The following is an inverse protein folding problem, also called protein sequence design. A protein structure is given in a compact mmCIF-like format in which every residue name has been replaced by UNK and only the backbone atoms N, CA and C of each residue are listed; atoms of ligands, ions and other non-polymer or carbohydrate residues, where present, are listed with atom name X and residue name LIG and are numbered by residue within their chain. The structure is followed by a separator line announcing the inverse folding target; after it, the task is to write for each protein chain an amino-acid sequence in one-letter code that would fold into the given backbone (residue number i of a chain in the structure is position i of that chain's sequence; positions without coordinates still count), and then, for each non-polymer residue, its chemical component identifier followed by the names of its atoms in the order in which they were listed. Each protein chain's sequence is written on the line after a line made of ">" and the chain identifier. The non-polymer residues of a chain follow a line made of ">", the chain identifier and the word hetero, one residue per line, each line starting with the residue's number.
data_IF_443679531858
#
_entry.id   IF_443679531858
#
_cell.length_a   1.000
_cell.length_b   1.000
_cell.length_c   1.000
_cell.angle_alpha   90.00
_cell.angle_beta   90.00
_cell.angle_gamma   90.00
#
_symmetry.space_group_name_H-M   'P 1'
#
loop_
_entity.id
_entity.type
_entity.pdbx_description
1 polymer ?
#
# COMPACT_ATOMS: atom_id res chain seq x y z
N UNK A 1 25.25 42.31 2.02
CA UNK A 1 24.07 42.30 1.61
C UNK A 1 24.01 41.40 0.26
N UNK A 2 24.31 42.06 -0.35
CA UNK A 2 24.36 42.01 -1.95
C UNK A 2 24.81 40.01 -2.36
N UNK A 3 25.77 39.74 -1.36
CA UNK A 3 26.25 38.25 -1.50
C UNK A 3 25.78 37.50 -0.86
N UNK A 4 24.65 37.63 0.02
CA UNK A 4 23.51 36.52 1.01
C UNK A 4 22.85 36.50 0.02
N UNK A 5 22.33 37.71 -0.78
CA UNK A 5 21.13 37.28 -1.95
C UNK A 5 21.32 36.79 -3.47
N UNK A 6 22.52 37.25 -3.76
CA UNK A 6 23.17 36.22 -4.96
C UNK A 6 23.21 34.89 -4.60
N UNK A 7 23.53 34.16 -3.11
CA UNK A 7 23.72 33.20 -2.68
C UNK A 7 22.35 32.42 -2.57
N UNK A 8 21.47 33.42 -1.99
CA UNK A 8 19.96 32.59 -1.50
C UNK A 8 19.35 32.61 -3.14
N UNK A 9 19.47 33.71 -4.13
CA UNK A 9 19.10 33.04 -5.54
C UNK A 9 19.31 32.08 -6.43
N UNK A 10 20.97 31.74 -6.07
CA UNK A 10 21.42 30.40 -6.58
C UNK A 10 21.14 29.08 -6.11
N UNK A 11 21.07 29.36 -4.69
CA UNK A 11 20.12 28.08 -3.88
C UNK A 11 18.85 28.08 -4.56
N UNK A 12 17.50 29.27 -4.77
CA UNK A 12 16.46 28.55 -5.29
C UNK A 12 16.32 28.49 -6.51
N UNK A 13 17.50 28.75 -7.33
CA UNK A 13 17.66 28.49 -9.21
C UNK A 13 18.34 26.63 -9.46
N UNK A 14 18.74 26.80 -8.14
CA UNK A 14 18.92 24.87 -8.15
C UNK A 14 18.09 23.86 -7.88
N UNK A 15 17.34 24.37 -6.83
CA UNK A 15 15.95 24.22 -6.23
C UNK A 15 14.75 24.01 -7.88
N UNK A 16 14.59 25.00 -8.12
CA UNK A 16 13.78 24.59 -9.29
C UNK A 16 14.23 23.95 -10.44
N UNK A 17 15.17 23.75 -10.90
CA UNK A 17 16.17 23.00 -12.08
C UNK A 17 16.17 21.78 -11.72
N UNK A 18 16.23 21.59 -9.96
CA UNK A 18 16.18 20.11 -9.91
C UNK A 18 14.47 18.93 -10.20
N UNK A 19 13.80 19.97 -9.50
CA UNK A 19 12.12 19.71 -9.41
C UNK A 19 11.74 19.50 -11.33
N UNK A 20 11.80 20.60 -11.88
CA UNK A 20 11.97 20.47 -13.26
C UNK A 20 12.43 19.43 -14.01
N UNK A 21 13.33 18.61 -13.42
CA UNK A 21 14.00 17.56 -13.95
C UNK A 21 13.76 16.07 -13.69
N UNK A 22 12.95 15.93 -12.34
CA UNK A 22 12.06 15.43 -12.39
C UNK A 22 10.98 15.34 -12.68
N UNK A 23 10.00 15.91 -12.77
CA UNK A 23 8.74 16.15 -13.93
C UNK A 23 9.01 15.61 -14.99
N UNK A 24 10.13 15.61 -15.77
CA UNK A 24 10.22 15.58 -17.40
C UNK A 24 10.60 14.25 -17.02
N UNK A 25 11.85 13.25 -16.05
CA UNK A 25 11.81 12.28 -16.42
C UNK A 25 10.47 11.61 -15.66
N UNK A 26 9.41 11.96 -14.80
CA UNK A 26 8.23 11.14 -15.17
C UNK A 26 7.07 11.10 -16.36
N UNK A 27 7.55 12.42 -17.01
CA UNK A 27 6.56 12.52 -18.16
C UNK A 27 7.21 11.00 -19.18
N UNK A 28 8.65 11.04 -19.11
CA UNK A 28 9.20 10.17 -20.31
C UNK A 28 8.74 8.89 -18.99
N UNK A 29 8.91 8.44 -18.54
CA UNK A 29 8.26 7.15 -18.11
C UNK A 29 6.86 6.76 -18.20
N UNK A 30 5.94 8.14 -17.86
CA UNK A 30 4.42 7.65 -18.32
C UNK A 30 4.35 7.72 -20.13
N UNK A 31 4.94 8.33 -20.91
CA UNK A 31 5.18 8.20 -22.06
C UNK A 31 5.73 7.10 -22.79
N UNK A 32 6.42 6.08 -21.85
CA UNK A 32 6.98 4.44 -22.03
C UNK A 32 8.72 4.67 -22.48
N UNK A 33 9.19 6.04 -22.37
CA UNK A 33 10.23 6.13 -22.71
C UNK A 33 11.59 6.23 -21.55
N UNK A 34 11.59 4.89 -21.66
CA UNK A 34 12.00 4.54 -20.19
C UNK A 34 13.44 4.41 -19.97
N UNK A 35 14.39 4.53 -21.36
CA UNK A 35 15.76 5.11 -21.47
C UNK A 35 15.95 6.76 -20.89
N UNK A 36 14.87 7.24 -21.47
CA UNK A 36 15.47 8.90 -21.33
C UNK A 36 15.06 8.89 -19.73
N UNK A 37 13.77 8.76 -19.26
CA UNK A 37 13.55 8.71 -17.77
C UNK A 37 14.83 8.19 -16.81
N UNK A 38 15.31 6.53 -17.31
CA UNK A 38 16.30 6.17 -16.57
C UNK A 38 17.50 7.01 -16.51
N UNK A 39 18.18 7.61 -17.54
CA UNK A 39 19.09 8.52 -17.73
C UNK A 39 19.13 9.55 -16.31
N UNK A 40 17.50 10.32 -16.53
CA UNK A 40 17.17 11.35 -15.53
C UNK A 40 17.33 10.45 -13.99
N UNK A 41 16.48 9.84 -13.66
CA UNK A 41 16.63 9.14 -12.66
C UNK A 41 18.34 8.87 -12.00
N UNK A 42 18.96 8.35 -12.76
CA UNK A 42 20.48 7.68 -12.34
C UNK A 42 21.12 9.09 -11.90
N UNK A 43 21.22 10.22 -13.00
CA UNK A 43 21.56 11.32 -12.17
C UNK A 43 20.77 12.09 -11.21
N UNK A 44 19.44 11.83 -10.91
CA UNK A 44 19.09 12.48 -9.78
C UNK A 44 19.69 11.11 -8.34
N UNK A 45 19.78 10.17 -8.70
CA UNK A 45 20.28 8.94 -7.79
C UNK A 45 21.71 9.31 -7.10
N UNK A 46 22.77 9.72 -7.98
CA UNK A 46 23.55 10.14 -7.69
C UNK A 46 24.18 11.46 -7.14
N UNK A 47 22.94 12.42 -7.01
CA UNK A 47 22.97 13.45 -5.85
C UNK A 47 22.70 13.31 -4.48
N UNK A 48 21.32 12.46 -4.45
CA UNK A 48 20.47 12.01 -3.77
C UNK A 48 20.75 10.27 -3.38
N UNK A 49 21.66 9.75 -2.96
CA UNK A 49 22.16 8.16 -2.99
C UNK A 49 21.35 7.49 -2.07
N UNK A 50 20.60 7.87 -0.48
CA UNK A 50 19.88 7.54 -0.04
C UNK A 50 18.59 7.63 -0.22
N UNK A 51 18.02 8.64 -1.09
CA UNK A 51 16.36 8.86 -2.00
C UNK A 51 16.01 7.36 -2.41
N UNK A 52 15.24 6.83 -1.66
CA UNK A 52 14.36 5.17 -1.96
C UNK A 52 13.97 5.65 -3.27
N UNK A 53 12.81 6.59 -3.48
CA UNK A 53 12.15 6.95 -4.62
C UNK A 53 12.50 6.98 -5.90
N UNK A 54 14.15 7.77 -6.27
CA UNK A 54 14.60 7.80 -7.45
C UNK A 54 15.06 6.27 -7.84
N UNK A 55 16.00 5.45 -6.43
CA UNK A 55 16.27 4.11 -6.66
C UNK A 55 15.30 3.39 -7.19
N UNK A 56 14.14 3.63 -6.82
CA UNK A 56 12.59 2.63 -6.77
C UNK A 56 12.38 2.92 -8.61
N UNK A 57 12.46 4.38 -8.89
CA UNK A 57 12.27 4.72 -10.41
C UNK A 57 13.07 4.14 -11.22
N UNK A 58 14.57 3.75 -10.65
CA UNK A 58 15.38 2.84 -11.57
C UNK A 58 15.05 1.60 -12.23
N UNK A 59 14.94 0.78 -10.39
CA UNK A 59 14.93 -0.33 -10.88
C UNK A 59 12.89 -0.28 -12.03
N UNK A 60 11.94 0.52 -12.00
CA UNK A 60 11.14 0.18 -12.90
C UNK A 60 11.63 0.52 -13.80
N UNK A 61 12.31 1.33 -14.32
CA UNK A 61 12.63 1.74 -15.64
C UNK A 61 13.48 0.43 -16.20
N UNK A 62 14.40 -0.22 -15.44
CA UNK A 62 14.69 -1.33 -15.86
C UNK A 62 13.74 -2.57 -15.97
N UNK A 63 13.13 -2.74 -15.04
CA UNK A 63 11.90 -3.67 -15.53
C UNK A 63 11.24 -3.57 -16.65
N UNK A 64 10.92 -2.44 -16.72
CA UNK A 64 10.19 -2.10 -18.29
C UNK A 64 10.75 -2.39 -19.34
N UNK A 65 11.97 -2.04 -19.82
CA UNK A 65 13.05 -2.19 -20.44
C UNK A 65 13.73 -3.59 -20.38
N UNK A 66 13.06 -4.82 -19.91
CA UNK A 66 13.19 -6.49 -19.34
C UNK A 66 14.84 -6.13 -18.76
N UNK A 67 15.33 -5.46 -18.60
CA UNK A 67 17.00 -5.16 -17.57
C UNK A 67 17.21 -5.76 -16.54
N UNK A 68 16.33 -7.60 -16.32
CA UNK A 68 15.89 -8.07 -15.51
C UNK A 68 17.29 -7.80 -14.07
N UNK A 69 18.88 -8.00 -15.18
CA UNK A 69 19.60 -8.61 -14.23
C UNK A 69 20.01 -6.52 -13.77
N UNK A 70 19.91 -6.02 -14.45
CA UNK A 70 20.60 -4.66 -14.01
C UNK A 70 19.83 -4.30 -12.81
N UNK A 71 18.10 -4.73 -12.84
CA UNK A 71 17.35 -4.68 -12.12
C UNK A 71 18.16 -5.25 -10.64
N UNK A 72 18.36 -6.31 -10.91
CA UNK A 72 19.06 -7.18 -9.91
C UNK A 72 20.06 -7.02 -9.14
N UNK A 73 20.92 -6.59 -10.27
CA UNK A 73 22.14 -6.05 -9.47
C UNK A 73 22.25 -4.82 -8.87
N UNK A 74 21.20 -3.71 -9.04
CA UNK A 74 21.31 -2.45 -8.06
C UNK A 74 20.29 -2.74 -6.87
N UNK A 75 19.48 -3.54 -7.18
CA UNK A 75 18.94 -3.99 -5.47
C UNK A 75 19.68 -4.92 -4.53
N UNK A 76 20.51 -5.80 -5.45
CA UNK A 76 21.40 -6.37 -4.21
C UNK A 76 22.08 -5.43 -3.72
N UNK A 77 22.74 -4.63 -4.44
CA UNK A 77 23.76 -3.66 -4.10
C UNK A 77 23.07 -2.25 -3.10
N UNK A 78 21.90 -1.76 -3.20
CA UNK A 78 21.27 -1.54 -1.80
C UNK A 78 21.51 -2.25 -1.27
N UNK A 79 20.72 -3.15 -0.88
CA UNK A 79 20.60 -4.28 0.21
C UNK A 79 21.34 -4.44 1.03
N UNK A 80 23.10 -4.59 0.60
CA UNK A 80 24.03 -4.74 1.15
C UNK A 80 24.41 -3.17 1.66
N UNK A 81 24.14 -1.65 0.89
CA UNK A 81 24.48 -0.94 1.79
C UNK A 81 23.39 -0.45 2.94
N UNK A 82 22.13 -1.36 2.74
CA UNK A 82 21.05 -0.18 3.68
C UNK A 82 19.61 -1.02 4.33
N UNK A 83 20.38 -2.50 4.11
CA UNK A 83 19.42 -3.19 4.66
C UNK A 83 17.91 -3.33 5.03
N UNK A 84 17.37 -2.91 3.50
CA UNK A 84 15.95 -2.32 4.21
C UNK A 84 15.06 -3.77 3.65
N UNK A 85 14.45 -3.90 4.23
CA UNK A 85 13.46 -5.27 4.03
C UNK A 85 13.05 -5.19 2.75
N UNK A 86 11.87 -4.24 2.56
CA UNK A 86 11.11 -3.77 1.29
C UNK A 86 12.47 -4.33 -0.51
N UNK A 87 13.65 -4.52 -0.15
CA UNK A 87 14.04 -5.20 -1.21
C UNK A 87 14.22 -6.09 -1.55
N UNK A 88 13.64 -7.07 -0.52
CA UNK A 88 13.16 -8.29 -0.83
C UNK A 88 11.71 -8.80 -1.85
N UNK A 89 11.13 -7.58 -1.55
CA UNK A 89 9.67 -7.81 -2.53
C UNK A 89 10.38 -7.37 -3.46
N UNK A 90 10.65 -6.35 -3.71
CA UNK A 90 11.28 -5.74 -5.13
C UNK A 90 12.07 -6.69 -6.02
N UNK A 91 12.83 -7.55 -4.94
CA UNK A 91 13.93 -8.76 -5.86
C UNK A 91 13.00 -10.07 -6.52
N UNK A 92 11.79 -9.92 -5.15
CA UNK A 92 10.74 -11.03 -6.03
C UNK A 92 10.25 -11.13 -6.77
N UNK A 93 9.85 -9.80 -7.09
CA UNK A 93 8.85 -9.29 -8.20
C UNK A 93 9.70 -9.23 -9.47
N UNK A 94 11.01 -8.87 -9.23
CA UNK A 94 12.10 -9.02 -10.23
C UNK A 94 12.18 -10.02 -11.24
N UNK A 95 12.48 -11.03 -10.21
CA UNK A 95 12.30 -12.62 -10.63
C UNK A 95 10.38 -12.99 -10.99
N UNK A 96 9.68 -12.65 -10.44
CA UNK A 96 8.05 -12.98 -11.40
C UNK A 96 7.94 -12.71 -12.50
N UNK A 97 8.62 -10.79 -12.85
CA UNK A 97 8.51 -10.55 -14.10
C UNK A 97 9.31 -11.32 -14.74
N UNK A 98 10.30 -12.62 -14.55
CA UNK A 98 11.31 -13.53 -15.59
C UNK A 98 10.66 -15.03 -15.33
N UNK A 99 8.95 -14.81 -14.57
CA UNK A 99 8.46 -16.03 -14.71
C UNK A 99 9.50 -17.08 -13.71
N UNK A 100 10.27 -16.83 -13.00
CA UNK A 100 11.33 -17.35 -12.17
C UNK A 100 10.14 -17.27 -10.81
N UNK A 101 9.44 -18.16 -10.62
CA UNK A 101 8.32 -18.27 -9.83
C UNK A 101 8.92 -18.42 -8.28
N UNK A 102 9.62 -20.12 -8.26
CA UNK A 102 10.18 -20.01 -7.65
C UNK A 102 11.43 -19.42 -6.61
N UNK A 103 12.40 -18.81 -7.55
CA UNK A 103 12.68 -17.42 -6.76
C UNK A 103 12.20 -16.36 -6.43
N UNK A 104 11.27 -15.55 -7.09
CA UNK A 104 10.34 -14.91 -6.67
C UNK A 104 9.46 -15.17 -5.45
N UNK A 105 8.84 -16.07 -5.21
CA UNK A 105 8.61 -17.03 -3.57
C UNK A 105 9.22 -16.72 -2.46
N UNK A 106 10.77 -17.71 -2.89
CA UNK A 106 11.67 -17.80 -2.23
C UNK A 106 11.86 -15.89 -1.34
N UNK A 107 12.17 -15.13 -2.07
CA UNK A 107 12.22 -13.51 -1.82
C UNK A 107 11.16 -13.05 -0.72
N UNK A 108 9.99 -13.34 -1.22
CA UNK A 108 8.83 -12.96 -1.00
C UNK A 108 8.66 -13.73 0.96
N UNK A 109 8.72 -14.99 0.82
CA UNK A 109 9.22 -15.98 2.14
C UNK A 109 10.13 -14.88 3.37
N UNK A 110 11.15 -14.66 2.56
CA UNK A 110 12.29 -14.27 3.54
C UNK A 110 11.89 -12.39 4.00
N UNK A 111 11.26 -11.84 3.35
CA UNK A 111 10.41 -10.77 3.42
C UNK A 111 9.61 -10.79 4.75
N UNK A 112 8.31 -12.07 4.55
CA UNK A 112 8.07 -12.06 5.54
C UNK A 112 8.43 -12.85 7.16
N UNK A 113 9.90 -13.55 6.87
CA UNK A 113 10.64 -13.65 7.83
C UNK A 113 11.15 -12.63 8.42
N UNK A 114 11.33 -11.06 7.61
CA UNK A 114 11.87 -10.09 8.32
C UNK A 114 10.82 -9.63 9.23
N UNK A 115 9.40 -9.67 9.23
CA UNK A 115 8.43 -9.20 9.33
C UNK A 115 8.06 -10.15 10.63
N UNK A 116 8.54 -11.68 10.79
CA UNK A 116 8.15 -12.43 12.00
C UNK A 116 9.04 -11.95 13.22
N UNK A 117 10.32 -11.28 12.61
CA UNK A 117 11.39 -10.68 13.59
C UNK A 117 11.13 -9.32 14.27
N UNK A 118 10.63 -8.48 13.43
CA UNK A 118 10.44 -7.17 13.52
C UNK A 118 9.01 -6.75 12.98
N UNK A 119 8.04 -6.86 13.33
CA UNK A 119 6.50 -6.40 13.25
C UNK A 119 6.19 -5.38 12.78
N UNK A 120 7.44 -4.33 13.16
CA UNK A 120 6.77 -2.87 12.83
C UNK A 120 7.39 -2.64 11.65
N UNK A 121 7.89 -3.63 10.93
CA UNK A 121 8.24 -3.65 9.79
C UNK A 121 7.08 -3.92 8.59
N UNK A 122 5.42 -4.50 8.91
CA UNK A 122 4.77 -4.86 8.63
C UNK A 122 4.18 -3.74 7.44
N UNK A 123 4.26 -2.19 7.90
CA UNK A 123 3.55 -1.56 7.28
C UNK A 123 4.54 -1.37 5.35
N UNK A 124 5.78 -1.50 5.36
CA UNK A 124 6.64 -1.26 5.00
C UNK A 124 6.88 -2.22 3.73
N UNK A 125 7.12 -3.56 4.62
CA UNK A 125 6.48 -4.79 3.59
C UNK A 125 5.58 -5.09 2.69
N UNK A 126 4.04 -4.78 3.62
CA UNK A 126 3.20 -5.25 3.09
C UNK A 126 2.77 -4.18 1.78
N UNK A 127 3.33 -2.79 2.08
CA UNK A 127 2.97 -1.56 1.21
C UNK A 127 3.94 -1.73 0.06
N UNK A 128 4.47 -2.61 -0.06
CA UNK A 128 5.65 -3.02 -0.93
C UNK A 128 5.20 -4.06 -2.41
N UNK A 129 4.55 -5.22 -1.30
CA UNK A 129 3.29 -5.85 -2.05
C UNK A 129 1.97 -5.35 -2.78
N UNK A 130 1.49 -3.89 -1.76
CA UNK A 130 0.60 -3.62 -2.57
C UNK A 130 0.55 -2.56 -3.53
N UNK A 131 1.72 -2.04 -3.83
CA UNK A 131 2.31 -1.50 -5.19
C UNK A 131 2.42 -2.41 -6.26
N UNK A 132 2.54 -3.36 -6.23
CA UNK A 132 3.05 -5.01 -6.84
C UNK A 132 1.73 -5.35 -7.54
N UNK A 133 0.05 -5.08 -6.64
CA UNK A 133 -0.70 -5.37 -6.47
C UNK A 133 -0.63 -7.40 -6.23
N UNK A 134 0.45 -7.46 -5.12
CA UNK A 134 0.21 -8.82 -4.87
C UNK A 134 -0.13 -8.62 -2.73
N UNK A 135 -1.67 -8.72 -3.63
CA UNK A 135 -2.80 -8.33 -2.70
C UNK A 135 -2.64 -9.37 -0.96
N UNK A 136 -2.40 -11.01 -1.98
CA UNK A 136 -2.40 -12.33 -0.55
C UNK A 136 -0.89 -12.31 0.05
N UNK A 137 -0.01 -11.62 -0.87
CA UNK A 137 1.34 -11.73 0.24
C UNK A 137 1.53 -10.02 1.12
N UNK A 138 0.81 -9.29 0.90
CA UNK A 138 0.44 -8.09 1.77
C UNK A 138 -0.66 -8.42 2.79
N UNK A 139 -1.86 -8.95 2.81
CA UNK A 139 -2.66 -9.12 3.78
C UNK A 139 -1.62 -10.41 4.67
N UNK A 140 -0.94 -11.74 4.12
CA UNK A 140 -0.49 -12.01 4.51
C UNK A 140 0.77 -11.72 5.85
N UNK A 141 1.42 -10.69 5.20
CA UNK A 141 2.49 -9.87 6.10
C UNK A 141 1.75 -9.22 7.32
N UNK A 142 0.43 -8.67 7.45
CA UNK A 142 -0.10 -8.03 8.10
C UNK A 142 -0.63 -8.93 9.47
N UNK A 143 -1.27 -10.44 8.66
CA UNK A 143 -1.54 -11.25 9.52
C UNK A 143 -0.45 -11.66 10.70
N UNK A 144 0.54 -11.82 10.17
CA UNK A 144 1.78 -12.24 10.37
C UNK A 144 2.10 -11.43 11.62
N UNK A 145 2.20 -10.04 11.39
CA UNK A 145 2.93 -9.29 11.98
C UNK A 145 1.30 -8.95 13.30
N UNK A 146 0.43 -9.14 13.31
CA UNK A 146 -0.86 -8.74 14.36
C UNK A 146 -0.42 -10.31 15.26
N UNK A 147 -0.60 -11.53 14.45
CA UNK A 147 -0.44 -12.50 15.39
C UNK A 147 0.87 -12.65 16.16
N UNK A 148 1.87 -11.85 16.10
CA UNK A 148 2.77 -11.94 16.65
C UNK A 148 3.18 -10.59 17.95
N UNK A 149 2.40 -9.58 17.22
CA UNK A 149 2.49 -8.23 18.20
C UNK A 149 0.53 -8.16 18.35
N UNK A 150 -0.33 -8.80 19.08
CA UNK A 150 -1.87 -8.27 19.12
C UNK A 150 -2.22 -6.52 19.15
N UNK A 151 -1.17 -6.01 19.70
CA UNK A 151 -1.35 -4.82 19.59
C UNK A 151 -1.02 -3.91 18.16
N UNK A 152 -0.76 -4.43 17.68
CA UNK A 152 -0.97 -3.90 15.85
C UNK A 152 -2.24 -4.96 15.48
N UNK A 153 -3.01 -3.14 15.57
CA UNK A 153 -4.61 -3.86 14.69
C UNK A 153 -4.10 -3.31 13.08
N UNK A 154 -4.53 -4.36 12.29
CA UNK A 154 -4.48 -4.53 10.76
C UNK A 154 -5.57 -5.14 10.04
N UNK A 155 -7.00 -4.88 10.96
CA UNK A 155 -8.00 -5.25 10.26
C UNK A 155 -8.56 -4.56 9.68
N UNK A 156 -8.12 -3.58 9.78
CA UNK A 156 -8.49 -2.25 8.62
C UNK A 156 -7.90 -2.05 7.35
N UNK A 157 -6.71 -2.19 7.16
CA UNK A 157 -5.77 -2.66 6.16
C UNK A 157 -5.63 -4.25 5.42
N UNK A 158 -6.49 -4.95 6.00
CA UNK A 158 -6.93 -6.49 5.67
C UNK A 158 -8.08 -6.46 5.09
N UNK A 159 -9.02 -5.59 5.69
CA UNK A 159 -10.26 -5.68 5.13
C UNK A 159 -10.35 -5.03 3.81
N UNK A 160 -9.68 -3.67 4.16
CA UNK A 160 -9.76 -3.02 2.33
C UNK A 160 -8.90 -4.01 1.09
N UNK A 161 -8.16 -4.57 1.69
CA UNK A 161 -7.54 -5.78 0.67
C UNK A 161 -8.22 -7.21 0.36
N UNK A 162 -9.06 -7.47 1.51
CA UNK A 162 -10.49 -8.99 0.77
C UNK A 162 -11.23 -7.82 0.02
N UNK A 163 -11.38 -6.56 0.26
CA UNK A 163 -12.28 -6.24 -0.70
C UNK A 163 -11.81 -5.76 -2.07
N UNK A 164 -10.86 -5.53 -2.38
CA UNK A 164 -10.20 -5.57 -3.51
C UNK A 164 -10.28 -6.88 -3.86
N UNK A 165 -9.95 -7.48 -3.02
CA UNK A 165 -9.82 -9.48 -3.87
C UNK A 165 -11.28 -9.74 -3.99
N UNK A 166 -12.28 -8.67 -3.61
CA UNK A 166 -13.78 -9.36 -4.02
C UNK A 166 -14.59 -10.42 -2.99
N UNK A 167 -13.75 -10.53 -2.02
CA UNK A 167 -14.02 -10.84 -0.62
C UNK A 167 -14.79 -10.10 0.23
N UNK A 168 -16.28 -9.77 -0.18
CA UNK A 168 -16.90 -8.97 0.27
C UNK A 168 -17.54 -9.43 2.13
N UNK A 169 -17.48 -10.05 2.36
CA UNK A 169 -18.14 -11.04 3.81
C UNK A 169 -16.66 -10.64 4.41
N UNK A 170 -15.76 -10.79 3.88
CA UNK A 170 -14.66 -11.02 4.92
C UNK A 170 -14.30 -9.49 5.26
N UNK A 171 -14.12 -8.95 4.25
CA UNK A 171 -13.57 -7.04 4.41
C UNK A 171 -15.30 -6.50 5.45
N UNK A 172 -16.10 -7.17 5.07
CA UNK A 172 -16.81 -6.61 6.25
C UNK A 172 -16.83 -6.78 7.25
N UNK A 173 -16.79 -8.12 7.96
CA UNK A 173 -16.41 -8.19 9.27
C UNK A 173 -15.32 -7.59 9.57
N UNK A 174 -14.01 -7.87 8.88
CA UNK A 174 -12.81 -7.06 9.46
C UNK A 174 -13.21 -5.46 9.77
N UNK A 175 -13.93 -4.78 8.70
CA UNK A 175 -13.88 -3.44 9.61
C UNK A 175 -15.05 -2.87 10.28
N UNK A 176 -16.11 -3.73 10.39
CA UNK A 176 -17.30 -3.94 11.24
C UNK A 176 -16.49 -3.72 12.91
N UNK A 177 -15.88 -5.00 12.99
CA UNK A 177 -15.07 -5.22 13.94
C UNK A 177 -14.07 -4.10 14.32
N UNK A 178 -12.78 -3.84 13.61
CA UNK A 178 -12.23 -2.71 13.39
C UNK A 178 -13.00 -1.31 14.43
N UNK A 179 -13.68 -0.74 13.56
CA UNK A 179 -14.71 -0.12 13.99
C UNK A 179 -15.43 0.08 15.39
N UNK A 180 -15.59 -1.25 15.78
CA UNK A 180 -15.93 -1.73 17.17
C UNK A 180 -14.90 -1.53 18.01
N UNK A 181 -13.81 -1.77 17.87
CA UNK A 181 -13.09 -1.83 18.98
C UNK A 181 -12.05 0.04 18.69
N UNK A 182 -12.40 0.46 17.38
CA UNK A 182 -12.00 2.04 17.24
C UNK A 182 -12.63 2.77 16.93
N UNK A 183 -14.14 3.38 18.19
CA UNK A 183 -14.97 4.20 17.83
C UNK A 183 -14.72 5.26 17.58
N UNK A 184 -13.13 6.35 17.57
CA UNK A 184 -12.90 7.58 17.16
C UNK A 184 -12.77 7.07 15.56
N UNK A 185 -13.16 5.90 14.99
CA UNK A 185 -12.98 5.64 13.79
C UNK A 185 -13.93 5.13 12.43
N UNK A 186 -15.48 5.02 13.36
CA UNK A 186 -16.42 4.88 13.09
C UNK A 186 -16.93 5.61 12.16
N UNK A 187 -16.88 6.77 11.70
CA UNK A 187 -16.95 7.78 10.42
C UNK A 187 -16.30 7.26 9.15
N UNK A 188 -15.11 6.65 9.45
CA UNK A 188 -14.22 6.32 8.25
C UNK A 188 -14.83 4.83 7.83
N UNK A 189 -15.36 4.34 8.83
CA UNK A 189 -15.77 2.56 8.37
C UNK A 189 -17.15 3.28 7.72
N UNK A 190 -17.87 3.94 8.24
CA UNK A 190 -19.21 4.19 7.73
C UNK A 190 -19.10 4.97 6.15
N UNK A 191 -18.04 5.73 5.59
CA UNK A 191 -17.35 6.37 4.29
C UNK A 191 -17.38 5.05 3.36
N UNK A 192 -16.80 4.25 4.36
CA UNK A 192 -15.77 2.78 3.25
C UNK A 192 -16.89 2.33 3.15
N UNK A 193 -17.60 1.53 3.72
CA UNK A 193 -19.01 0.90 3.61
C UNK A 193 -19.45 1.77 2.36
N UNK A 194 -20.11 3.18 2.94
CA UNK A 194 -21.08 3.86 1.84
C UNK A 194 -20.05 3.87 0.18
N UNK A 195 -19.35 3.84 0.22
CA UNK A 195 -18.41 3.72 -1.02
C UNK A 195 -18.62 2.55 -1.40
N UNK A 196 -18.45 1.13 -0.88
CA UNK A 196 -19.39 -0.24 -1.56
C UNK A 196 -20.79 -0.18 -1.81
N UNK A 197 -21.47 0.61 -1.30
CA UNK A 197 -22.66 0.42 -1.42
C UNK A 197 -23.29 1.53 -2.50
N UNK A 198 -22.45 2.74 -2.67
CA UNK A 198 -22.48 3.23 -4.54
C UNK A 198 -22.45 2.62 -5.34
N UNK A 199 -21.50 1.38 -5.28
CA UNK A 199 -21.10 0.67 -6.21
C UNK A 199 -21.26 -0.67 -6.51
N UNK A 200 -22.75 -1.13 -5.97
CA UNK A 200 -23.68 -1.93 -5.89
C UNK A 200 -25.17 -1.87 -6.67
N UNK A 201 -24.84 -2.49 -7.47
CA UNK A 201 -26.06 -2.45 -8.44
C UNK A 201 -26.75 -3.31 -8.11
N UNK A 202 -26.50 -4.43 -7.30
CA UNK A 202 -27.56 -5.63 -7.06
C UNK A 202 -28.42 -5.73 -5.74
N UNK A 203 -27.92 -4.36 -4.58
CA UNK A 203 -28.59 -4.91 -3.43
C UNK A 203 -27.46 -6.20 -2.47
N UNK A 204 -27.03 -6.77 -2.75
CA UNK A 204 -26.49 -8.10 -1.88
C UNK A 204 -25.44 -7.81 -1.09
N UNK A 205 -24.62 -6.34 -1.49
CA UNK A 205 -23.98 -5.58 -0.53
C UNK A 205 -24.66 -5.07 0.83
N UNK A 206 -25.50 -4.64 0.45
CA UNK A 206 -26.39 -4.35 1.34
C UNK A 206 -27.04 -5.23 1.92
N UNK A 207 -27.57 -6.25 1.69
CA UNK A 207 -27.65 -7.29 2.01
C UNK A 207 -26.80 -8.07 3.41
N UNK A 208 -26.07 -8.07 2.84
CA UNK A 208 -24.70 -8.56 3.52
C UNK A 208 -24.26 -8.10 4.97
N UNK A 209 -24.48 -6.64 4.96
CA UNK A 209 -24.33 -5.39 6.22
C UNK A 209 -25.50 -5.90 6.75
N UNK A 210 -26.48 -5.36 6.18
CA UNK A 210 -27.84 -5.58 7.37
C UNK A 210 -27.76 -7.04 7.93
N UNK A 211 -27.62 -8.56 7.40
CA UNK A 211 -27.55 -9.69 8.12
C UNK A 211 -26.28 -9.78 9.21
N UNK A 212 -25.19 -9.11 8.92
CA UNK A 212 -23.89 -9.26 9.49
C UNK A 212 -24.11 -8.64 10.98
N UNK A 213 -24.59 -7.16 10.68
CA UNK A 213 -25.60 -6.25 11.07
C UNK A 213 -26.21 -6.71 12.54
N UNK A 214 -27.65 -7.43 12.04
CA UNK A 214 -28.50 -7.94 13.03
C UNK A 214 -27.88 -9.29 13.38
N UNK A 215 -26.75 -9.96 13.31
CA UNK A 215 -26.14 -11.00 13.51
C UNK A 215 -25.45 -10.68 15.54
N UNK A 216 -24.65 -9.28 15.09
CA UNK A 216 -24.31 -8.60 16.06
C UNK A 216 -24.87 -8.00 16.99
N UNK A 217 -26.03 -7.83 16.58
CA UNK A 217 -26.80 -6.85 18.07
C UNK A 217 -28.01 -8.13 18.34
N UNK A 218 -28.44 -9.12 17.71
CA UNK A 218 -28.78 -10.42 18.52
C UNK A 218 -27.62 -10.69 19.18
N UNK A 219 -26.21 -10.81 19.22
CA UNK A 219 -25.35 -11.62 19.93
C UNK A 219 -25.00 -10.64 21.14
N UNK A 220 -25.58 -9.53 21.14
CA UNK A 220 -24.79 -8.47 21.70
C UNK A 220 -25.51 -7.37 21.89
N UNK A 221 -26.08 -6.49 22.66
CA UNK A 221 -27.00 -5.45 22.52
C UNK A 221 -26.24 -4.11 22.49
N UNK A 222 -24.94 -4.20 22.56
CA UNK A 222 -24.01 -3.12 21.88
C UNK A 222 -24.80 -1.82 21.46
N UNK A 223 -24.39 -0.49 21.90
CA UNK A 223 -25.32 0.76 20.99
C UNK A 223 -24.10 0.75 20.19
N UNK A 224 -22.92 0.53 19.76
CA UNK A 224 -22.15 0.55 18.47
C UNK A 224 -22.77 -0.28 17.72
N UNK A 225 -23.55 -1.36 17.45
CA UNK A 225 -24.41 -2.15 16.84
C UNK A 225 -25.32 -1.65 16.33
N UNK A 226 -25.99 -0.67 17.15
CA UNK A 226 -27.49 -0.84 17.00
C UNK A 226 -27.82 0.67 15.97
N UNK A 227 -26.40 1.08 16.57
CA UNK A 227 -26.04 2.57 15.74
C UNK A 227 -25.63 2.61 14.26
N UNK A 228 -25.16 1.70 14.31
CA UNK A 228 -24.58 0.92 12.60
C UNK A 228 -25.51 0.56 11.35
N UNK A 229 -26.40 -0.65 12.34
CA UNK A 229 -27.68 -0.44 11.91
C UNK A 229 -28.41 0.57 11.32
N UNK A 230 -28.75 1.72 12.33
CA UNK A 230 -29.51 2.42 12.23
C UNK A 230 -28.74 3.31 10.92
N UNK A 231 -27.89 3.87 10.88
CA UNK A 231 -27.01 4.10 10.14
C UNK A 231 -26.98 3.43 8.55
N UNK A 232 -27.39 2.47 8.37
CA UNK A 232 -27.32 1.44 7.23
C UNK A 232 -28.78 1.57 6.89
N UNK A 233 -29.73 1.84 7.81
CA UNK A 233 -31.59 1.78 7.29
C UNK A 233 -31.64 3.74 6.68
N UNK A 234 -30.68 4.32 7.27
CA UNK A 234 -30.50 5.97 6.73
C UNK A 234 -30.24 5.99 5.26
N UNK A 235 -29.32 5.07 5.88
CA UNK A 235 -28.84 4.81 4.08
C UNK A 235 -29.70 4.64 2.63
N UNK A 236 -30.54 2.93 3.61
CA UNK A 236 -31.19 2.61 2.45
C UNK A 236 -32.87 3.28 2.43
N UNK A 237 -32.48 4.73 2.80
CA UNK A 237 -33.96 5.24 3.29
C UNK A 237 -35.03 4.47 3.45
N UNK A 238 -34.62 3.44 4.43
CA UNK A 238 -35.14 2.94 5.53
C UNK A 238 -35.93 3.44 6.70
N UNK A 239 -36.56 4.88 6.63
CA UNK A 239 -36.98 5.84 7.66
C UNK A 239 -37.75 5.26 9.01
N UNK A 240 -38.22 3.90 8.81
CA UNK A 240 -39.42 3.28 9.86
C UNK A 240 -38.69 1.92 10.40
N UNK A 241 -37.94 1.51 10.43
CA UNK A 241 -37.65 0.39 10.70
C UNK A 241 -36.76 0.38 12.29
#
# INVERSE_FOLDING_TARGET
>A
MLKKIAFIFVFLTSFLVSAQNEQLALQYFDDGAFEKALSIFEENAKKQPSNYYFFQKIIECHQELQNYDAAEKAILQRRQRYNQQILLVELGYNFQLQKKEVEAKKQYELALKEVEKEPNYAYQVAGAFEKKVLLDWAIKTYEIAQKINPKLNFDYQTGMLQGQLGNLDIMLEKLLDYGYNNPDNTALIQDQLTRFLADDATGNFAESIRKSLLLKVQKSQDVYWNQSLSWLFVQQKEYGK
#
